data_IF_896556078492
#
_entry.id   IF_896556078492
#
_cell.length_a   1.000
_cell.length_b   1.000
_cell.length_c   1.000
_cell.angle_alpha   90.00
_cell.angle_beta   90.00
_cell.angle_gamma   90.00
#
_symmetry.space_group_name_H-M   'P 1'
#
loop_
_entity.id
_entity.type
_entity.pdbx_description
1 polymer ?
#
# COMPACT_ATOMS: atom_id res chain seq x y z
N UNK A 1 -26.72 -26.18 -7.74
CA UNK A 1 -25.70 -26.24 -6.74
C UNK A 1 -26.52 -26.43 -4.92
N UNK A 2 -26.63 -26.90 -4.21
CA UNK A 2 -27.23 -26.81 -2.67
C UNK A 2 -26.43 -25.85 -2.27
N UNK A 3 -27.32 -24.74 -1.91
CA UNK A 3 -27.56 -24.15 -0.82
C UNK A 3 -27.65 -24.14 0.57
N UNK A 4 -26.48 -24.45 1.57
CA UNK A 4 -26.82 -24.74 3.32
C UNK A 4 -27.68 -23.90 3.56
N UNK A 5 -27.55 -22.70 3.60
CA UNK A 5 -28.32 -21.65 4.79
C UNK A 5 -29.63 -21.42 3.97
N UNK A 6 -30.40 -21.70 4.99
CA UNK A 6 -32.51 -21.42 4.26
C UNK A 6 -32.70 -20.07 3.59
N UNK A 7 -32.15 -19.25 4.33
CA UNK A 7 -32.88 -17.99 4.50
C UNK A 7 -32.60 -17.59 3.04
N UNK A 8 -30.46 -17.71 2.91
CA UNK A 8 -30.20 -17.58 1.26
C UNK A 8 -30.53 -18.27 0.31
N UNK A 9 -31.00 -19.78 0.55
CA UNK A 9 -31.36 -20.37 -0.43
C UNK A 9 -32.98 -19.97 -0.88
N UNK A 10 -33.69 -19.05 -0.29
CA UNK A 10 -34.98 -18.80 -0.18
C UNK A 10 -35.02 -17.15 -1.26
N UNK A 11 -33.81 -16.66 -0.70
CA UNK A 11 -33.66 -15.33 -1.18
C UNK A 11 -33.34 -15.56 -2.80
N UNK A 12 -32.17 -16.38 -2.92
CA UNK A 12 -31.59 -16.53 -4.33
C UNK A 12 -32.45 -16.87 -5.21
N UNK A 13 -33.62 -17.96 -4.53
CA UNK A 13 -34.52 -18.56 -5.28
C UNK A 13 -35.58 -17.26 -6.10
N UNK A 14 -36.07 -16.32 -4.62
CA UNK A 14 -36.80 -15.02 -5.33
C UNK A 14 -36.24 -14.40 -6.08
N UNK A 15 -34.76 -14.04 -5.83
CA UNK A 15 -34.11 -12.91 -6.85
C UNK A 15 -34.17 -13.54 -8.14
N UNK A 16 -33.48 -14.49 -8.74
CA UNK A 16 -33.52 -15.52 -9.64
C UNK A 16 -35.78 -15.62 -10.06
N UNK A 17 -36.78 -15.20 -9.10
CA UNK A 17 -37.51 -14.95 -10.02
C UNK A 17 -37.96 -14.17 -10.82
N UNK A 18 -37.07 -12.60 -9.93
CA UNK A 18 -37.52 -11.31 -10.41
C UNK A 18 -36.68 -11.40 -11.24
N UNK A 19 -35.18 -10.92 -11.20
CA UNK A 19 -34.47 -10.19 -12.27
C UNK A 19 -34.09 -11.95 -13.55
N UNK A 20 -34.39 -13.09 -13.47
CA UNK A 20 -34.85 -14.25 -14.30
C UNK A 20 -33.58 -15.21 -13.60
N UNK A 21 -33.96 -16.44 -14.19
CA UNK A 21 -33.21 -17.76 -13.73
C UNK A 21 -31.72 -17.59 -13.67
N UNK A 22 -30.71 -18.09 -12.95
CA UNK A 22 -29.59 -17.95 -13.43
C UNK A 22 -28.52 -16.78 -13.13
N UNK A 23 -29.04 -15.45 -12.55
CA UNK A 23 -28.54 -14.23 -12.37
C UNK A 23 -27.88 -14.45 -11.24
N UNK A 24 -28.40 -14.97 -9.90
CA UNK A 24 -27.21 -15.79 -8.88
C UNK A 24 -27.38 -17.08 -8.25
N UNK A 25 -26.07 -17.60 -8.87
CA UNK A 25 -25.95 -18.82 -8.97
C UNK A 25 -24.71 -19.09 -7.79
N UNK A 26 -24.96 -20.16 -6.85
CA UNK A 26 -23.86 -20.34 -6.26
C UNK A 26 -23.01 -21.30 -7.37
N UNK A 27 -21.71 -20.84 -6.34
CA UNK A 27 -20.57 -21.32 -7.54
C UNK A 27 -19.77 -22.23 -6.25
N UNK A 28 -19.52 -21.75 -4.34
CA UNK A 28 -19.42 -23.10 -3.97
C UNK A 28 -20.10 -22.35 -2.81
N UNK A 29 -20.23 -23.68 -1.93
CA UNK A 29 -21.33 -23.81 -0.77
C UNK A 29 -20.65 -24.68 0.39
N UNK A 30 -20.74 -23.98 1.92
CA UNK A 30 -20.23 -25.22 2.70
C UNK A 30 -20.93 -25.08 4.09
N UNK A 31 -20.65 -25.81 5.56
CA UNK A 31 -21.32 -24.84 6.64
C UNK A 31 -20.70 -24.31 7.35
N UNK A 32 -19.75 -23.13 6.15
CA UNK A 32 -19.23 -21.61 6.83
C UNK A 32 -19.62 -20.50 6.09
N UNK A 33 -19.59 -20.40 4.46
CA UNK A 33 -20.09 -19.99 3.73
C UNK A 33 -20.46 -20.57 2.16
N UNK A 34 -21.21 -19.53 1.48
CA UNK A 34 -21.43 -19.45 0.35
C UNK A 34 -21.15 -18.43 -0.65
N UNK A 35 -20.48 -18.87 -1.71
CA UNK A 35 -19.92 -18.32 -3.21
C UNK A 35 -21.24 -18.00 -3.61
N UNK A 36 -21.68 -16.78 -4.15
CA UNK A 36 -22.57 -16.49 -5.54
C UNK A 36 -22.07 -15.47 -6.09
N UNK A 37 -22.10 -16.42 -7.49
CA UNK A 37 -21.94 -15.42 -8.67
C UNK A 37 -23.51 -14.58 -8.77
N UNK A 38 -23.01 -13.00 -8.93
CA UNK A 38 -24.17 -12.51 -9.33
C UNK A 38 -24.02 -11.58 -10.77
N UNK A 39 -24.82 -12.00 -11.49
CA UNK A 39 -24.77 -10.97 -13.01
C UNK A 39 -25.87 -10.14 -12.97
N UNK A 40 -25.75 -8.89 -13.18
CA UNK A 40 -26.56 -8.21 -13.38
C UNK A 40 -26.38 -7.45 -15.22
N UNK A 41 -27.93 -7.23 -15.68
CA UNK A 41 -27.92 -7.07 -16.87
C UNK A 41 -26.76 -6.02 -17.15
N UNK A 42 -26.73 -4.58 -16.77
CA UNK A 42 -25.97 -3.48 -16.81
C UNK A 42 -24.35 -3.79 -17.10
N UNK A 43 -23.77 -5.02 -16.68
CA UNK A 43 -22.68 -5.10 -16.88
C UNK A 43 -22.14 -6.12 -17.64
N UNK A 44 -20.91 -6.31 -18.14
CA UNK A 44 -20.41 -7.27 -18.75
C UNK A 44 -19.88 -8.60 -18.10
N UNK A 45 -20.10 -8.14 -16.93
CA UNK A 45 -19.08 -8.92 -16.57
C UNK A 45 -20.16 -9.47 -15.01
N UNK A 46 -19.88 -10.67 -13.78
CA UNK A 46 -20.12 -11.00 -12.53
C UNK A 46 -19.40 -10.72 -11.40
N UNK A 47 -20.41 -10.37 -10.62
CA UNK A 47 -19.48 -10.35 -9.59
C UNK A 47 -19.87 -11.10 -8.61
N UNK A 48 -19.00 -11.64 -7.65
CA UNK A 48 -18.45 -12.23 -6.25
C UNK A 48 -18.23 -12.21 -5.57
N UNK A 49 -19.44 -12.75 -4.42
CA UNK A 49 -19.85 -12.36 -3.24
C UNK A 49 -19.75 -13.47 -1.73
N UNK A 50 -19.34 -13.20 -0.94
CA UNK A 50 -19.06 -14.21 -0.08
C UNK A 50 -20.57 -14.13 1.45
N UNK A 51 -21.28 -14.86 1.29
CA UNK A 51 -22.47 -15.08 2.03
C UNK A 51 -22.01 -15.79 3.41
N UNK A 52 -21.63 -15.85 4.31
CA UNK A 52 -21.48 -17.04 5.78
C UNK A 52 -22.84 -17.34 6.00
N UNK A 53 -22.86 -18.41 6.77
CA UNK A 53 -23.72 -19.69 7.42
C UNK A 53 -24.34 -18.80 8.14
N UNK A 54 -24.01 -17.53 8.71
CA UNK A 54 -24.95 -17.45 9.84
C UNK A 54 -26.03 -16.10 9.41
N UNK A 55 -25.57 -15.91 8.10
CA UNK A 55 -27.00 -15.11 7.23
C UNK A 55 -28.67 -15.23 7.37
N UNK A 56 -29.05 -13.85 7.70
CA UNK A 56 -28.94 -12.73 7.66
C UNK A 56 -28.62 -11.95 8.76
N UNK A 57 -27.81 -12.35 9.78
CA UNK A 57 -27.09 -12.12 11.41
C UNK A 57 -26.03 -10.80 10.13
N UNK A 58 -25.24 -12.15 9.45
CA UNK A 58 -23.95 -11.11 9.18
C UNK A 58 -24.03 -10.73 7.91
N UNK A 59 -23.64 -9.46 7.41
CA UNK A 59 -23.74 -8.59 6.05
C UNK A 59 -22.88 -9.55 4.83
N UNK A 60 -23.55 -9.74 4.13
CA UNK A 60 -22.93 -10.41 2.51
C UNK A 60 -21.78 -9.74 2.19
N UNK A 61 -20.81 -10.06 1.83
CA UNK A 61 -19.39 -9.72 1.62
C UNK A 61 -19.09 -9.42 0.13
N UNK A 62 -18.41 -8.11 -0.53
CA UNK A 62 -18.15 -8.38 -2.09
C UNK A 62 -16.52 -8.77 -2.34
N UNK A 63 -16.22 -9.94 -2.77
CA UNK A 63 -15.39 -10.23 -2.77
C UNK A 63 -14.29 -9.90 -4.25
N UNK A 64 -14.90 -9.58 -5.43
CA UNK A 64 -14.41 -9.24 -6.56
C UNK A 64 -15.30 -9.17 -7.45
N UNK A 65 -14.40 -9.65 -8.98
CA UNK A 65 -15.52 -9.81 -10.27
C UNK A 65 -15.07 -11.14 -10.19
N UNK A 66 -15.85 -11.92 -10.89
CA UNK A 66 -15.99 -13.21 -11.50
C UNK A 66 -14.63 -13.39 -12.38
N UNK A 67 -14.57 -12.83 -13.65
CA UNK A 67 -13.92 -12.84 -14.62
C UNK A 67 -12.29 -11.99 -14.40
N UNK A 68 -11.42 -12.44 -14.57
CA UNK A 68 -10.03 -11.97 -14.15
C UNK A 68 -9.51 -10.83 -15.27
N UNK A 69 -10.31 -10.92 -16.26
CA UNK A 69 -9.94 -9.71 -16.71
C UNK A 69 -10.60 -8.94 -16.82
N UNK A 70 -11.88 -8.54 -16.77
CA UNK A 70 -12.86 -7.19 -16.14
C UNK A 70 -12.55 -7.13 -14.97
N UNK A 71 -11.49 -8.06 -13.97
CA UNK A 71 -11.28 -7.61 -12.88
C UNK A 71 -10.35 -5.79 -12.62
N UNK A 72 -9.27 -6.14 -13.82
CA UNK A 72 -8.43 -5.37 -13.81
C UNK A 72 -9.33 -3.66 -14.48
N UNK A 73 -10.44 -3.80 -14.97
CA UNK A 73 -10.79 -2.87 -15.50
C UNK A 73 -11.33 -1.36 -14.20
N UNK A 74 -11.30 -0.46 -14.31
CA UNK A 74 -11.59 0.77 -12.99
C UNK A 74 -12.79 0.95 -12.98
N UNK A 75 -13.29 0.29 -13.98
CA UNK A 75 -14.89 0.53 -14.02
C UNK A 75 -15.04 -0.67 -13.40
N UNK A 76 -14.74 -1.87 -13.49
CA UNK A 76 -15.48 -2.79 -12.89
C UNK A 76 -14.98 -2.57 -10.86
N UNK A 77 -13.75 -2.71 -10.90
CA UNK A 77 -13.35 -2.53 -9.42
C UNK A 77 -14.14 -1.03 -8.96
N UNK A 78 -14.55 0.08 -9.50
CA UNK A 78 -15.34 0.89 -8.70
C UNK A 78 -17.01 0.43 -8.84
N UNK A 79 -17.66 -0.28 -9.69
CA UNK A 79 -18.93 -1.25 -9.80
C UNK A 79 -18.81 -2.23 -8.63
N UNK A 80 -17.83 -2.58 -8.44
CA UNK A 80 -17.72 -3.85 -6.55
C UNK A 80 -17.34 -2.81 -5.81
N UNK A 81 -17.03 -1.84 -5.92
CA UNK A 81 -17.16 -1.33 -4.42
C UNK A 81 -17.88 -0.74 -3.67
N UNK A 82 -18.87 0.29 -4.60
CA UNK A 82 -20.07 0.47 -4.39
C UNK A 82 -21.27 -0.49 -4.23
N UNK A 83 -21.26 -2.11 -4.57
CA UNK A 83 -22.15 -2.75 -4.81
C UNK A 83 -22.08 -3.47 -3.11
N UNK A 84 -20.57 -3.59 -2.58
CA UNK A 84 -20.25 -4.01 -1.35
C UNK A 84 -20.49 -3.04 -0.23
N UNK A 85 -20.58 -1.40 -0.66
CA UNK A 85 -21.11 -0.52 0.23
C UNK A 85 -22.79 -0.55 0.44
N UNK A 86 -23.45 -0.62 -0.34
CA UNK A 86 -24.57 -1.04 -0.86
C UNK A 86 -25.00 -2.32 0.11
N UNK A 87 -24.30 -2.93 0.38
CA UNK A 87 -24.73 -4.01 0.54
C UNK A 87 -24.78 -4.21 2.28
N UNK A 88 -23.77 -3.48 3.12
CA UNK A 88 -23.45 -3.40 4.20
C UNK A 88 -24.52 -2.21 4.85
N UNK A 89 -24.80 -1.03 3.59
CA UNK A 89 -25.72 -0.02 4.22
C UNK A 89 -26.74 -0.68 4.23
N UNK A 90 -27.57 -1.50 3.51
CA UNK A 90 -29.07 -2.03 3.72
C UNK A 90 -29.10 -3.11 4.84
N UNK A 91 -27.96 -3.86 4.90
CA UNK A 91 -28.13 -5.16 6.03
C UNK A 91 -28.93 -4.64 7.29
N UNK A 92 -29.34 -5.44 7.57
CA UNK A 92 -30.20 -5.00 9.33
C UNK A 92 -29.96 -6.89 9.22
N UNK A 93 -29.81 -6.99 10.58
CA UNK A 93 -29.93 -8.40 11.42
C UNK A 93 -31.55 -8.62 11.65
N UNK A 94 -31.28 -10.49 10.81
CA UNK A 94 -32.42 -10.74 10.87
C UNK A 94 -33.34 -10.90 9.39
N UNK A 95 -32.63 -9.95 8.78
CA UNK A 95 -33.80 -9.56 7.72
C UNK A 95 -32.89 -10.31 6.37
N UNK A 96 -33.39 -10.81 5.64
CA UNK A 96 -32.41 -10.81 4.37
C UNK A 96 -32.47 -9.30 3.19
N UNK A 97 -31.05 -9.28 3.21
CA UNK A 97 -30.73 -8.03 2.19
C UNK A 97 -30.37 -8.12 0.87
N UNK A 98 -30.32 -8.61 0.25
CA UNK A 98 -29.62 -9.11 -1.33
C UNK A 98 -30.46 -8.43 -2.42
N UNK A 99 -31.67 -8.11 -2.20
CA UNK A 99 -32.37 -7.64 -2.91
C UNK A 99 -32.31 -5.91 -2.96
N UNK A 100 -32.19 -5.75 -1.67
CA UNK A 100 -32.10 -4.31 -1.51
C UNK A 100 -31.35 -3.39 -2.01
N UNK A 101 -30.00 -4.30 -1.55
CA UNK A 101 -28.71 -4.18 -2.01
C UNK A 101 -28.39 -3.74 -3.23
N UNK A 102 -29.34 -4.82 -4.34
CA UNK A 102 -29.30 -4.97 -5.57
C UNK A 102 -29.82 -3.45 -5.94
N UNK A 103 -30.91 -2.80 -5.24
CA UNK A 103 -31.96 -1.97 -6.25
C UNK A 103 -30.89 -0.43 -5.43
N UNK A 104 -30.63 -0.54 -4.61
CA UNK A 104 -30.00 0.49 -3.95
C UNK A 104 -28.33 0.94 -4.88
N UNK A 105 -27.75 -0.68 -5.40
CA UNK A 105 -26.50 -0.56 -6.50
C UNK A 105 -27.06 0.22 -7.56
N UNK A 106 -28.14 -0.34 -8.16
CA UNK A 106 -28.50 0.05 -8.97
C UNK A 106 -29.02 1.56 -9.41
N UNK A 107 -29.50 1.90 -8.57
CA UNK A 107 -29.93 3.57 -8.35
C UNK A 107 -28.84 4.67 -8.30
N UNK A 108 -27.69 3.84 -7.86
CA UNK A 108 -26.18 4.52 -7.45
C UNK A 108 -25.44 4.63 -9.08
N UNK A 109 -25.62 3.37 -9.62
CA UNK A 109 -25.12 3.18 -11.32
C UNK A 109 -25.98 4.40 -11.99
N UNK A 110 -27.04 4.04 -12.08
CA UNK A 110 -27.78 5.13 -13.06
C UNK A 110 -27.38 6.96 -12.35
N UNK A 111 -27.10 6.91 -11.28
CA UNK A 111 -26.74 8.29 -10.63
C UNK A 111 -25.31 9.18 -11.30
N UNK A 112 -24.66 7.97 -11.26
CA UNK A 112 -23.31 7.81 -11.71
C UNK A 112 -22.41 7.64 -13.08
N UNK A 113 -24.03 7.26 -13.52
CA UNK A 113 -23.49 6.88 -15.45
C UNK A 113 -22.50 5.31 -15.10
N UNK A 114 -22.21 4.76 -14.45
CA UNK A 114 -21.66 3.36 -14.22
C UNK A 114 -21.82 2.44 -15.27
N UNK A 115 -22.75 2.57 -16.64
CA UNK A 115 -23.54 1.62 -17.17
C UNK A 115 -22.61 1.63 -18.48
N UNK A 116 -22.17 -0.04 -17.98
CA UNK A 116 -21.04 -0.56 -19.32
C UNK A 116 -21.65 -0.54 -20.75
N UNK A 117 -22.77 0.09 -21.25
CA UNK A 117 -23.30 0.05 -22.77
C UNK A 117 -22.89 1.41 -23.10
N UNK A 118 -22.56 1.73 -23.78
CA UNK A 118 -22.25 2.89 -24.35
C UNK A 118 -22.22 1.88 -25.92
N UNK A 119 -23.16 2.48 -26.74
CA UNK A 119 -23.43 2.09 -28.05
C UNK A 119 -22.52 2.70 -29.10
N UNK A 120 -21.88 2.57 -29.92
CA UNK A 120 -21.03 3.66 -31.02
C UNK A 120 -21.90 4.81 -30.62
N UNK A 121 -21.09 6.43 -30.74
CA UNK A 121 -22.08 7.27 -31.32
C UNK A 121 -22.16 8.68 -29.90
N UNK A 122 -20.95 9.66 -30.67
CA UNK A 122 -21.56 11.27 -30.02
C UNK A 122 -20.77 11.54 -28.72
N UNK A 123 -20.13 12.54 -28.41
CA UNK A 123 -18.72 13.16 -27.36
C UNK A 123 -20.05 13.95 -26.71
N UNK A 124 -19.86 13.44 -25.31
CA UNK A 124 -20.35 14.20 -24.51
C UNK A 124 -19.99 12.98 -23.11
N UNK A 125 -19.00 13.31 -22.73
CA UNK A 125 -18.94 12.10 -21.33
C UNK A 125 -19.03 13.20 -20.15
N UNK A 126 -20.60 12.80 -19.34
CA UNK A 126 -20.77 13.29 -18.39
C UNK A 126 -19.52 12.67 -17.36
N UNK A 127 -18.60 13.50 -16.60
CA UNK A 127 -17.70 12.98 -15.77
C UNK A 127 -18.37 13.20 -14.25
N UNK A 128 -19.20 12.57 -13.89
CA UNK A 128 -19.39 12.74 -12.67
C UNK A 128 -18.95 13.32 -11.76
N UNK A 129 -18.69 14.27 -11.18
CA UNK A 129 -17.94 15.11 -9.90
C UNK A 129 -17.26 14.61 -9.41
N UNK A 130 -15.84 14.50 -9.07
CA UNK A 130 -15.63 13.63 -8.17
C UNK A 130 -16.26 13.84 -6.64
N UNK A 131 -16.79 14.91 -6.38
CA UNK A 131 -17.57 15.54 -5.43
C UNK A 131 -18.98 14.60 -4.63
N UNK A 132 -19.54 13.95 -6.04
CA UNK A 132 -20.46 13.03 -5.87
C UNK A 132 -20.34 11.49 -5.40
N UNK A 133 -19.35 11.39 -5.65
CA UNK A 133 -18.90 9.89 -6.02
C UNK A 133 -18.23 9.63 -4.32
N UNK A 134 -17.98 10.95 -3.72
CA UNK A 134 -17.31 10.80 -2.25
C UNK A 134 -18.22 10.94 -1.71
N UNK A 135 -19.54 11.85 -1.76
CA UNK A 135 -20.75 12.14 -1.00
C UNK A 135 -21.38 10.80 -1.20
N UNK A 136 -22.02 10.06 -2.37
CA UNK A 136 -22.60 8.37 -2.17
C UNK A 136 -21.80 7.58 -0.87
N UNK A 137 -20.68 7.60 -1.54
CA UNK A 137 -19.70 6.80 -0.50
C UNK A 137 -19.77 6.96 1.01
N UNK A 138 -19.84 8.03 1.06
CA UNK A 138 -19.70 8.53 2.81
C UNK A 138 -21.55 8.64 3.04
N UNK A 139 -22.50 8.49 3.06
CA UNK A 139 -23.67 8.66 3.13
C UNK A 139 -24.06 6.89 3.47
N UNK A 140 -23.28 6.32 2.14
CA UNK A 140 -23.33 4.43 2.57
C UNK A 140 -22.53 4.46 3.53
N UNK A 141 -21.36 4.45 4.08
CA UNK A 141 -20.80 4.44 4.96
C UNK A 141 -21.50 4.58 6.51
N UNK A 142 -22.01 6.03 6.44
CA UNK A 142 -22.43 6.47 7.25
C UNK A 142 -23.77 5.48 7.82
N UNK A 143 -24.60 4.98 7.33
CA UNK A 143 -26.08 4.15 7.20
C UNK A 143 -25.14 2.89 7.74
N UNK A 144 -24.69 2.69 7.38
CA UNK A 144 -23.67 1.29 7.64
C UNK A 144 -23.28 1.27 8.96
N UNK A 145 -22.71 2.29 9.37
CA UNK A 145 -21.87 2.92 10.93
C UNK A 145 -23.36 2.96 12.02
N UNK A 146 -24.31 3.58 11.13
CA UNK A 146 -25.65 3.90 12.67
C UNK A 146 -26.05 2.20 13.27
N UNK A 147 -26.23 1.47 11.77
CA UNK A 147 -26.54 0.12 12.36
C UNK A 147 -25.91 -0.88 12.87
N UNK A 148 -24.43 -0.60 13.07
CA UNK A 148 -23.54 -1.25 14.24
C UNK A 148 -23.78 -0.18 15.36
N UNK A 149 -24.42 0.65 15.24
CA UNK A 149 -24.29 1.74 16.49
C UNK A 149 -25.30 1.02 17.53
N UNK A 150 -26.35 0.97 16.70
CA UNK A 150 -27.56 0.28 17.42
C UNK A 150 -27.32 -1.02 17.63
N UNK A 151 -27.18 -1.67 17.18
CA UNK A 151 -26.39 -3.31 17.54
C UNK A 151 -25.19 -2.99 18.84
N UNK A 152 -24.87 -2.05 18.87
CA UNK A 152 -23.86 -2.28 20.18
C UNK A 152 -24.50 -1.55 21.51
N UNK A 153 -25.47 -1.42 21.48
CA UNK A 153 -26.25 -1.19 22.16
C UNK A 153 -26.76 -2.07 22.89
N UNK A 154 -27.48 -3.11 21.90
CA UNK A 154 -28.27 -4.06 22.53
C UNK A 154 -27.79 -5.43 22.87
N UNK A 155 -26.60 -6.09 22.18
CA UNK A 155 -25.70 -7.03 22.66
C UNK A 155 -24.53 -6.62 22.77
N UNK A 156 -24.23 -7.25 24.23
CA UNK A 156 -22.73 -7.05 25.46
C UNK A 156 -21.72 -7.13 24.53
N UNK A 157 -20.63 -5.80 24.46
CA UNK A 157 -19.07 -5.58 24.35
C UNK A 157 -18.56 -6.00 22.52
N UNK A 158 -18.82 -5.78 21.91
CA UNK A 158 -17.67 -5.33 21.27
C UNK A 158 -16.62 -4.33 21.96
N UNK A 159 -15.68 -4.88 22.39
CA UNK A 159 -14.52 -3.73 22.97
C UNK A 159 -13.76 -3.28 22.34
N UNK A 160 -13.69 -1.43 21.90
CA UNK A 160 -12.76 -0.96 21.45
C UNK A 160 -11.23 -1.64 21.11
N UNK A 161 -11.39 -2.83 22.03
CA UNK A 161 -10.05 -3.34 21.76
C UNK A 161 -10.05 -4.35 20.42
N UNK A 162 -11.52 -4.84 19.88
CA UNK A 162 -11.32 -5.59 18.97
C UNK A 162 -11.05 -5.28 17.81
N UNK A 163 -11.83 -4.12 17.53
CA UNK A 163 -11.67 -3.43 16.38
C UNK A 163 -10.40 -2.70 15.81
N UNK A 164 -9.47 -1.90 17.32
CA UNK A 164 -8.16 -1.52 17.29
C UNK A 164 -7.33 -3.22 16.53
N UNK A 165 -7.93 -4.32 17.23
CA UNK A 165 -6.76 -5.42 17.28
C UNK A 165 -7.31 -5.74 16.08
N UNK A 166 -8.16 -6.10 15.21
CA UNK A 166 -8.48 -6.15 13.04
C UNK A 166 -7.63 -5.16 12.49
N UNK A 167 -7.96 -3.91 13.12
CA UNK A 167 -7.70 -2.63 12.18
C UNK A 167 -5.93 -2.59 12.25
N UNK A 168 -5.06 -2.95 13.22
CA UNK A 168 -4.31 -2.90 13.41
C UNK A 168 -3.68 -3.98 12.06
N UNK A 169 -4.44 -5.27 12.50
CA UNK A 169 -3.55 -6.13 11.49
C UNK A 169 -4.01 -5.84 10.43
N UNK A 170 -5.34 -5.41 9.81
CA UNK A 170 -5.58 -5.06 8.28
C UNK A 170 -4.53 -3.87 7.80
N UNK A 171 -3.99 -2.78 8.85
CA UNK A 171 -3.29 -1.49 7.96
C UNK A 171 -1.86 -2.56 7.39
N UNK A 172 -1.59 -3.59 8.69
CA UNK A 172 -0.20 -4.26 8.01
C UNK A 172 -0.66 -4.94 6.37
N UNK A 173 -1.17 -5.47 6.15
CA UNK A 173 -1.96 -6.25 4.97
C UNK A 173 -1.81 -5.49 4.42
N UNK A 174 -2.95 -4.18 4.38
CA UNK A 174 -3.11 -2.93 3.06
C UNK A 174 -2.58 -2.35 2.78
N UNK A 175 -1.43 -2.31 3.68
CA UNK A 175 -0.68 -0.73 3.94
C UNK A 175 -1.36 0.58 3.64
N UNK A 176 -2.44 0.58 4.54
CA UNK A 176 -3.26 1.50 4.67
C UNK A 176 -3.46 1.67 6.42
N UNK A 177 -3.32 3.27 6.57
CA UNK A 177 -2.95 3.72 7.90
C UNK A 177 -4.86 3.42 8.50
N UNK A 178 -5.30 2.75 9.89
CA UNK A 178 -6.18 2.68 9.85
C UNK A 178 -6.55 4.25 10.81
N UNK A 179 -7.72 4.35 10.68
CA UNK A 179 -8.12 6.16 11.19
C UNK A 179 -9.35 6.06 12.07
N UNK A 180 -9.68 6.27 13.36
CA UNK A 180 -10.96 5.96 13.88
C UNK A 180 -11.62 7.58 13.89
N UNK A 181 -12.72 7.91 13.78
CA UNK A 181 -13.02 9.11 12.86
C UNK A 181 -12.39 10.23 11.92
N UNK A 182 -11.24 9.58 11.30
CA UNK A 182 -10.40 9.96 10.89
C UNK A 182 -9.45 10.90 11.03
N UNK A 183 -8.80 10.37 12.51
CA UNK A 183 -8.06 10.12 13.31
C UNK A 183 -7.04 9.17 13.38
N UNK A 184 -5.47 9.72 13.37
CA UNK A 184 -4.59 8.14 13.88
C UNK A 184 -4.95 8.00 15.08
N UNK A 185 -4.59 6.56 15.34
CA UNK A 185 -5.51 6.09 16.66
C UNK A 185 -3.94 5.79 17.22
N UNK A 186 -3.34 6.61 18.62
CA UNK A 186 -2.54 6.44 19.48
C UNK A 186 -1.73 5.28 19.58
N UNK A 187 -0.48 4.93 19.16
CA UNK A 187 -0.02 3.61 19.70
C UNK A 187 0.16 3.69 21.06
N UNK A 188 0.07 4.44 22.32
CA UNK A 188 0.20 4.26 23.74
C UNK A 188 -1.70 3.35 23.77
N UNK A 189 -2.50 3.89 23.21
CA UNK A 189 -3.88 3.14 23.39
C UNK A 189 -3.69 1.57 22.49
N UNK A 190 -3.01 1.51 21.56
CA UNK A 190 -2.57 0.15 21.25
C UNK A 190 -1.95 -0.65 22.08
N UNK A 191 -1.10 0.05 22.47
CA UNK A 191 -0.09 -0.63 23.46
C UNK A 191 -0.91 -1.13 24.56
N UNK A 192 -2.33 -0.29 25.64
CA UNK A 192 -2.64 -0.33 26.88
C UNK A 192 -3.96 -1.19 26.67
N UNK A 193 -4.45 -1.52 25.71
CA UNK A 193 -5.81 -1.73 25.50
C UNK A 193 -5.91 -2.92 24.41
N UNK A 194 -4.78 -3.13 23.89
CA UNK A 194 -4.95 -4.40 22.76
C UNK A 194 -3.39 -5.50 22.85
N UNK A 195 -3.80 -7.00 22.90
CA UNK A 195 -2.81 -7.88 23.65
C UNK A 195 -1.85 -8.57 22.71
N UNK A 196 -1.29 -7.06 22.33
CA UNK A 196 -0.04 -7.32 21.05
C UNK A 196 1.39 -7.83 21.71
N UNK A 197 1.85 -8.47 20.61
CA UNK A 197 3.41 -8.77 21.57
C UNK A 197 4.46 -7.32 21.30
N UNK A 198 5.43 -7.73 22.02
CA UNK A 198 5.88 -5.95 22.09
C UNK A 198 6.73 -6.12 20.65
N UNK A 199 7.49 -7.35 20.09
CA UNK A 199 8.07 -7.39 18.79
C UNK A 199 7.03 -6.54 17.59
N UNK A 200 5.87 -7.34 17.76
CA UNK A 200 4.75 -6.69 16.48
C UNK A 200 4.53 -5.31 16.66
N UNK A 201 4.43 -4.48 18.08
CA UNK A 201 4.09 -3.94 18.25
C UNK A 201 5.44 -2.51 17.77
N UNK A 202 6.53 -3.28 17.97
CA UNK A 202 7.58 -2.26 17.32
C UNK A 202 7.91 -2.64 16.02
N UNK A 203 7.89 -3.50 15.31
CA UNK A 203 7.60 -3.38 13.87
C UNK A 203 6.07 -3.00 13.32
N UNK A 204 4.97 -2.65 14.06
CA UNK A 204 4.05 -1.99 13.98
C UNK A 204 4.40 -0.26 13.48
N UNK A 205 5.53 0.01 14.71
CA UNK A 205 5.60 1.55 15.03
C UNK A 205 7.04 1.76 14.34
N UNK A 206 7.57 0.93 13.43
CA UNK A 206 8.44 1.18 12.41
C UNK A 206 7.76 1.47 11.08
N UNK A 207 6.94 0.69 10.62
CA UNK A 207 6.18 1.04 9.84
C UNK A 207 5.64 2.20 9.48
N UNK A 208 4.70 2.40 10.66
CA UNK A 208 4.08 4.04 10.77
C UNK A 208 4.91 4.95 10.77
N UNK A 209 6.34 5.19 11.17
CA UNK A 209 7.63 5.92 11.06
C UNK A 209 7.76 5.65 8.84
N UNK A 210 7.99 5.00 9.13
CA UNK A 210 8.27 4.38 7.41
C UNK A 210 7.38 5.53 6.51
N UNK A 211 6.33 4.94 6.47
CA UNK A 211 5.01 5.84 5.92
C UNK A 211 4.92 6.97 6.25
N UNK A 212 4.89 7.50 7.27
CA UNK A 212 4.98 8.94 7.58
C UNK A 212 6.27 9.76 7.28
N UNK A 213 7.36 9.03 7.49
CA UNK A 213 8.60 9.64 6.73
C UNK A 213 8.45 10.62 5.08
N UNK A 214 9.17 11.71 5.01
CA UNK A 214 8.77 12.55 4.08
C UNK A 214 9.99 11.98 2.91
N UNK A 215 11.07 11.31 3.41
CA UNK A 215 12.20 11.20 2.85
C UNK A 215 12.80 9.68 3.56
N UNK A 216 12.22 8.41 3.75
CA UNK A 216 12.44 7.31 4.26
C UNK A 216 13.34 6.91 3.80
N UNK A 217 14.63 6.33 4.61
CA UNK A 217 15.81 6.05 4.59
C UNK A 217 15.53 4.43 4.81
N UNK A 218 16.50 3.46 3.39
CA UNK A 218 16.59 2.42 3.95
C UNK A 218 17.94 1.92 4.21
N UNK A 219 18.08 0.59 4.24
CA UNK A 219 19.15 -0.04 4.31
C UNK A 219 20.02 -0.43 2.62
N UNK A 220 20.82 -0.04 2.20
CA UNK A 220 21.69 -0.52 1.08
C UNK A 220 21.84 -1.68 0.80
N UNK A 221 22.12 -2.82 2.12
CA UNK A 221 21.94 -4.09 1.58
C UNK A 221 21.08 -4.69 1.30
N UNK A 222 21.21 -5.38 0.13
CA UNK A 222 20.18 -6.43 -0.42
C UNK A 222 19.69 -7.55 0.62
N UNK A 223 20.36 -7.99 1.38
CA UNK A 223 19.95 -9.20 2.56
C UNK A 223 19.05 -8.39 3.76
N UNK A 224 19.16 -7.27 3.55
CA UNK A 224 18.21 -6.40 4.70
C UNK A 224 17.40 -5.15 4.22
N UNK A 225 17.73 -4.36 3.30
CA UNK A 225 16.44 -3.32 2.88
C UNK A 225 15.61 -2.53 3.89
N UNK A 226 15.60 -3.05 5.28
CA UNK A 226 15.00 -2.37 6.00
C UNK A 226 14.84 -1.02 6.26
N UNK A 227 13.66 -0.52 6.63
CA UNK A 227 13.63 1.01 7.05
C UNK A 227 14.51 1.26 8.43
N UNK A 228 15.35 2.53 8.31
CA UNK A 228 16.12 3.19 9.57
C UNK A 228 15.61 4.34 9.62
N UNK A 229 14.70 4.43 11.12
CA UNK A 229 14.11 5.47 11.94
C UNK A 229 15.35 6.60 11.98
N UNK A 230 14.57 7.45 11.72
CA UNK A 230 15.42 9.10 11.77
C UNK A 230 16.48 9.38 12.45
N UNK A 231 16.19 8.60 14.44
CA UNK A 231 17.41 8.84 15.23
C UNK A 231 18.23 7.96 15.08
N UNK A 232 18.70 6.63 14.61
CA UNK A 232 19.20 6.35 13.92
C UNK A 232 20.30 6.67 12.83
N UNK A 233 20.01 7.76 12.05
CA UNK A 233 20.34 8.79 11.39
C UNK A 233 21.31 9.40 11.53
N UNK A 234 22.55 9.62 11.70
CA UNK A 234 23.53 11.09 12.22
C UNK A 234 23.45 11.93 10.92
N UNK A 235 24.59 12.48 10.63
CA UNK A 235 24.95 13.82 9.89
C UNK A 235 25.56 13.18 8.72
N UNK A 236 26.50 12.46 8.40
CA UNK A 236 27.26 11.76 7.61
C UNK A 236 26.53 10.76 7.40
N UNK A 237 26.05 9.73 8.63
CA UNK A 237 26.35 8.51 8.34
C UNK A 237 24.92 7.63 9.23
N UNK A 238 24.21 6.58 8.61
CA UNK A 238 23.31 5.98 9.76
C UNK A 238 23.72 4.44 10.13
N UNK A 239 23.57 4.35 10.77
CA UNK A 239 23.95 2.38 11.40
C UNK A 239 22.03 1.69 11.17
N UNK A 240 22.11 0.90 10.75
CA UNK A 240 20.77 -0.32 10.65
C UNK A 240 20.75 -1.02 11.58
N UNK A 241 19.61 -0.61 12.56
CA UNK A 241 19.56 -1.41 13.54
C UNK A 241 19.07 -2.84 13.60
N UNK A 242 18.68 -3.15 11.96
CA UNK A 242 18.24 -4.68 12.07
C UNK A 242 20.22 -5.44 12.22
N UNK A 243 20.59 -4.98 11.02
CA UNK A 243 22.20 -5.46 10.47
C UNK A 243 22.96 -5.00 11.25
N UNK A 244 23.05 -4.04 12.10
CA UNK A 244 24.02 -3.32 12.65
C UNK A 244 25.47 -2.58 11.74
N UNK A 245 25.37 -2.79 10.47
CA UNK A 245 25.72 -2.21 9.19
C UNK A 245 25.69 -0.54 9.28
N UNK A 246 26.51 -0.12 8.46
CA UNK A 246 26.73 1.28 8.85
C UNK A 246 26.40 2.12 6.90
N UNK A 247 25.76 2.91 7.18
CA UNK A 247 25.76 3.73 5.61
C UNK A 247 26.24 5.08 5.84
N UNK A 248 26.29 5.40 4.13
CA UNK A 248 26.80 6.90 4.20
C UNK A 248 25.22 7.77 3.73
N UNK A 249 24.91 8.92 4.71
CA UNK A 249 24.15 9.47 4.31
C UNK A 249 24.01 10.28 3.24
N UNK A 250 25.20 10.86 2.74
CA UNK A 250 25.25 11.56 1.81
C UNK A 250 25.01 11.27 0.17
N UNK A 251 26.08 9.62 0.37
CA UNK A 251 25.30 9.10 -0.73
C UNK A 251 24.39 7.74 -1.10
N UNK A 252 23.84 8.04 0.15
CA UNK A 252 23.16 6.66 0.42
C UNK A 252 23.12 5.33 -0.01
N UNK A 253 24.78 4.74 0.27
CA UNK A 253 24.64 3.59 -0.28
C UNK A 253 25.60 2.84 1.25
N UNK A 254 26.42 2.14 0.80
CA UNK A 254 26.83 0.86 1.88
C UNK A 254 28.26 2.21 2.56
N UNK A 255 28.44 1.59 3.53
CA UNK A 255 29.42 2.86 4.24
C UNK A 255 31.31 2.60 3.34
N UNK A 256 31.73 3.92 3.57
CA UNK A 256 33.32 3.08 2.84
C UNK A 256 33.88 4.29 3.14
N UNK A 257 35.28 4.33 3.37
CA UNK A 257 36.35 4.52 3.90
C UNK A 257 36.60 6.32 3.39
N UNK A 258 36.73 7.19 3.99
CA UNK A 258 37.18 7.90 3.74
C UNK A 258 36.11 9.41 3.11
N UNK A 259 36.94 10.43 1.93
CA UNK A 259 35.73 11.50 2.01
C UNK A 259 34.43 10.61 0.78
N UNK A 260 33.24 11.44 1.04
CA UNK A 260 32.24 10.87 -0.11
C UNK A 260 32.34 11.72 -1.26
N UNK A 261 32.47 10.45 -2.54
CA UNK A 261 32.13 11.04 -3.85
C UNK A 261 31.74 11.70 -4.56
N UNK A 262 30.51 11.74 -3.80
CA UNK A 262 28.82 12.24 -3.87
C UNK A 262 28.50 13.42 -2.98
N UNK A 263 29.60 13.91 -2.14
CA UNK A 263 29.05 15.24 -1.43
C UNK A 263 29.33 16.61 -2.49
N UNK A 264 28.44 17.11 -2.82
CA UNK A 264 28.58 17.99 -3.57
C UNK A 264 28.56 19.32 -3.17
N UNK A 265 28.99 19.58 -1.89
CA UNK A 265 29.46 20.72 -1.24
C UNK A 265 31.33 20.79 -1.34
N UNK A 266 31.56 19.36 -0.76
CA UNK A 266 32.93 19.40 -1.02
C UNK A 266 33.38 18.77 -2.51
N UNK A 267 32.50 18.56 -3.14
CA UNK A 267 33.15 18.65 -4.76
C UNK A 267 33.27 19.77 -5.19
N UNK A 268 32.47 21.00 -5.11
CA UNK A 268 32.81 21.87 -5.36
C UNK A 268 33.59 23.26 -4.30
N UNK A 269 34.27 22.33 -3.76
CA UNK A 269 35.55 22.84 -3.05
C UNK A 269 36.91 22.09 -3.72
N UNK A 270 36.33 20.94 -3.94
CA UNK A 270 37.64 20.06 -4.94
C UNK A 270 38.03 20.40 -6.20
N UNK A 271 36.70 20.87 -6.92
CA UNK A 271 36.96 21.66 -8.39
C UNK A 271 37.66 22.69 -7.94
N UNK A 272 36.94 23.92 -7.49
CA UNK A 272 37.96 24.83 -7.46
C UNK A 272 39.20 24.84 -6.63
N UNK A 273 39.80 23.48 -5.99
CA UNK A 273 40.99 23.86 -5.26
C UNK A 273 42.15 22.95 -6.30
N UNK A 274 41.69 22.22 -7.09
CA UNK A 274 41.90 21.23 -8.08
C UNK A 274 42.93 19.79 -7.58
N UNK A 275 42.24 19.68 -6.26
CA UNK A 275 42.64 18.57 -5.91
C UNK A 275 42.10 16.97 -5.90
N UNK A 276 42.50 15.91 -5.89
CA UNK A 276 42.52 14.90 -6.85
C UNK A 276 41.88 13.60 -5.81
N UNK A 277 41.28 12.85 -5.93
CA UNK A 277 41.18 11.52 -5.43
C UNK A 277 41.87 10.45 -5.93
N UNK A 278 42.84 9.91 -5.27
CA UNK A 278 43.58 8.43 -5.43
C UNK A 278 42.40 7.51 -5.67
N UNK A 279 42.87 6.32 -6.40
CA UNK A 279 41.99 5.38 -6.70
C UNK A 279 41.23 4.65 -5.67
N UNK A 280 42.02 4.65 -4.44
CA UNK A 280 41.72 4.04 -2.89
C UNK A 280 40.35 5.00 -2.73
N UNK A 281 40.11 6.11 -2.62
CA UNK A 281 39.19 7.27 -2.33
C UNK A 281 39.57 8.20 -1.39
N UNK A 282 40.87 8.27 -0.61
CA UNK A 282 41.61 9.63 -0.44
C UNK A 282 41.65 10.61 -1.30
N UNK A 283 41.70 11.86 -0.91
CA UNK A 283 41.65 13.01 -1.41
C UNK A 283 43.32 13.31 -0.87
N UNK A 284 43.83 14.17 -2.19
CA UNK A 284 45.41 14.26 -2.04
C UNK A 284 45.16 15.45 -2.93
N UNK A 285 46.13 16.30 -2.14
CA UNK A 285 46.58 18.06 -2.65
C UNK A 285 47.90 17.27 -3.15
N UNK A 286 47.55 18.32 -4.37
CA UNK A 286 49.21 18.63 -5.05
C UNK A 286 49.93 19.47 -5.04
N UNK A 287 51.27 19.74 -4.13
CA UNK A 287 51.45 20.91 -3.84
C UNK A 287 52.72 21.71 -4.97
N UNK A 288 53.58 21.05 -5.28
CA UNK A 288 54.27 20.87 -6.67
C UNK A 288 54.93 19.38 -7.36
N UNK A 289 55.27 19.57 -8.82
CA UNK A 289 56.28 18.46 -9.09
C UNK A 289 55.07 17.60 -9.98
N UNK A 290 55.61 16.54 -10.09
CA UNK A 290 54.94 15.59 -11.53
C UNK A 290 54.04 15.09 -11.20
N UNK A 291 52.93 14.25 -12.11
CA UNK A 291 51.63 13.92 -12.10
C UNK A 291 51.61 12.51 -12.04
N UNK A 292 52.42 11.97 -11.44
CA UNK A 292 53.15 10.84 -10.56
C UNK A 292 52.87 10.44 -9.28
N UNK A 293 51.98 10.55 -8.63
CA UNK A 293 51.35 10.34 -7.42
C UNK A 293 51.50 9.07 -6.53
N UNK A 294 52.17 9.14 -5.62
CA UNK A 294 52.10 7.83 -4.28
C UNK A 294 51.58 8.10 -3.48
N UNK A 295 50.48 7.15 -3.34
CA UNK A 295 48.80 7.70 -1.98
C UNK A 295 49.68 6.79 -0.77
N UNK A 296 49.45 7.05 0.32
CA UNK A 296 49.51 6.45 1.68
C UNK A 296 49.05 4.90 1.53
N UNK A 297 48.07 4.79 1.21
CA UNK A 297 47.53 3.38 0.86
C UNK A 297 48.73 2.69 -0.27
N UNK A 298 49.68 2.99 -0.77
CA UNK A 298 50.21 2.52 -1.70
C UNK A 298 50.48 2.58 -2.96
N UNK A 299 49.15 2.91 -3.30
CA UNK A 299 48.73 3.00 -5.22
C UNK A 299 49.49 4.54 -5.67
N UNK A 300 49.60 3.85 -7.09
CA UNK A 300 49.95 5.18 -7.42
C UNK A 300 49.50 5.17 -8.57
N UNK A 301 49.60 6.90 -9.19
CA UNK A 301 48.15 7.34 -9.84
C UNK A 301 48.45 8.64 -10.33
N UNK A 302 48.19 9.35 -12.01
CA UNK A 302 47.98 10.37 -12.22
C UNK A 302 47.14 11.46 -11.96
N UNK A 303 47.55 12.71 -11.52
CA UNK A 303 47.03 13.46 -10.46
C UNK A 303 46.22 14.12 -11.39
N UNK A 304 46.60 14.30 -12.72
CA UNK A 304 46.22 14.90 -13.64
C UNK A 304 44.54 14.33 -14.25
N UNK A 305 44.66 12.74 -14.34
CA UNK A 305 43.27 12.14 -15.12
C UNK A 305 42.95 11.49 -14.03
N UNK A 306 43.47 10.89 -13.09
CA UNK A 306 43.15 10.43 -11.50
C UNK A 306 43.22 8.65 -11.86
N UNK A 307 44.19 8.47 -13.29
CA UNK A 307 44.09 6.82 -13.84
C UNK A 307 45.27 6.38 -13.12
N UNK A 308 45.29 5.26 -12.79
CA UNK A 308 45.87 4.21 -12.24
C UNK A 308 47.63 3.96 -12.62
N UNK A 309 48.45 3.82 -11.97
CA UNK A 309 49.74 3.18 -13.00
C UNK A 309 49.84 1.89 -12.62
N UNK A 310 50.25 1.24 -13.70
CA UNK A 310 50.38 -0.45 -13.94
C UNK A 310 51.68 -0.29 -14.07
N UNK A 311 52.74 -1.94 -13.06
CA UNK A 311 53.75 -1.96 -13.36
C UNK A 311 55.09 -0.33 -13.21
N UNK A 312 54.47 0.87 -12.27
CA UNK A 312 55.30 2.07 -12.73
C UNK A 312 55.26 2.00 -13.77
N UNK A 313 54.11 2.21 -14.66
CA UNK A 313 54.04 3.02 -16.12
C UNK A 313 52.76 3.32 -16.23
N UNK A 314 52.51 4.95 -16.39
CA UNK A 314 51.54 5.57 -16.52
C UNK A 314 50.23 4.39 -17.74
N UNK A 315 49.57 4.96 -17.51
CA UNK A 315 48.09 4.11 -18.02
C UNK A 315 47.21 4.97 -18.66
N UNK A 316 48.05 6.24 -19.08
CA UNK A 316 47.71 7.68 -19.61
C UNK A 316 48.93 8.59 -20.43
N UNK A 317 48.42 9.14 -21.44
CA UNK A 317 49.21 10.30 -22.06
C UNK A 317 49.11 11.66 -21.30
N UNK A 318 49.14 11.93 -20.43
CA UNK A 318 49.16 13.23 -19.85
C UNK A 318 50.33 13.85 -19.37
N UNK A 319 51.55 12.94 -19.95
CA UNK A 319 52.61 13.53 -19.38
C UNK A 319 53.00 13.55 -17.98
N UNK A 320 54.60 13.48 -17.75
CA UNK A 320 54.91 13.30 -15.92
C UNK A 320 54.56 15.06 -15.85
N UNK A 321 54.88 15.73 -16.33
CA UNK A 321 54.86 16.83 -15.94
C UNK A 321 53.56 17.74 -17.10
N UNK A 322 52.76 18.72 -16.17
CA UNK A 322 51.66 19.54 -16.48
C UNK A 322 51.72 20.68 -15.34
#
# INVERSE_FOLDING_TARGET
MFIHNPALADEVSALNAIYGDGVLAASFSSDHHTTLSLKLPSFAFSFLLRVFDDYPQSSPEMIGVDDLVESLKPEAQRAAVYLGACMRAVHCPETVSLFDAIEEFETICRSLDLQCQRSEGVDHVPEAEPANRAEILRDLALRARAKTEVRLAEESHFDIVDCVTEGVVSTFLSREEMTCCGQSIPIKLIRQRCDFKDDFLEAFCLWLQERNAPNPTYCPWEDCLTYIPRRFVRQDYARCPFCDRAMCMLCKKKDHSGVCRQDKKLNALITGSGWKFCPCGQLIEKNLGCNHMRCRCGEEFCYRCGKAYERRMPTCNCGLFG
#
